data_IF_192015651912
#
_entry.id   IF_192015651912
#
_cell.length_a   1.000
_cell.length_b   1.000
_cell.length_c   1.000
_cell.angle_alpha   90.00
_cell.angle_beta   90.00
_cell.angle_gamma   90.00
#
_symmetry.space_group_name_H-M   'P 1'
#
loop_
_entity.id
_entity.type
_entity.pdbx_description
1 polymer ?
#
# COMPACT_ATOMS: atom_id res chain seq x y z
N UNK A 1 3.06 -16.04 7.46
CA UNK A 1 2.82 -15.43 8.04
C UNK A 1 3.05 -14.00 7.42
N UNK A 2 1.74 -12.91 7.60
CA UNK A 2 1.83 -11.81 6.35
C UNK A 2 2.77 -10.78 7.14
N UNK A 3 3.04 -9.88 6.10
CA UNK A 3 4.03 -8.69 6.74
C UNK A 3 3.39 -7.25 6.31
N UNK A 4 3.67 -6.11 6.61
CA UNK A 4 3.09 -5.17 6.05
C UNK A 4 2.90 -4.87 4.99
N UNK A 5 4.62 -5.43 4.13
CA UNK A 5 4.66 -5.30 2.43
C UNK A 5 3.81 -6.17 2.08
N UNK A 6 3.17 -6.97 2.02
CA UNK A 6 2.23 -8.35 1.87
C UNK A 6 0.69 -7.59 1.75
N UNK A 7 0.59 -6.69 3.19
CA UNK A 7 -0.70 -6.05 3.25
C UNK A 7 -0.84 -5.05 2.41
N UNK A 8 0.02 -3.72 2.27
CA UNK A 8 -0.25 -3.13 1.01
C UNK A 8 0.19 -3.34 -0.20
N UNK A 9 0.41 -4.80 -0.91
CA UNK A 9 0.23 -4.98 -1.99
C UNK A 9 -1.31 -5.51 -2.04
N UNK A 10 -1.59 -6.48 -0.88
CA UNK A 10 -2.87 -6.89 -1.44
C UNK A 10 -3.76 -5.57 -1.37
N UNK A 11 -3.56 -4.69 -0.61
CA UNK A 11 -4.73 -3.04 -0.33
C UNK A 11 -4.61 -2.69 -2.74
N UNK A 12 -3.11 -2.75 -2.55
CA UNK A 12 -3.12 -2.02 -3.81
C UNK A 12 -3.67 -3.30 -5.59
N UNK A 13 -3.91 -4.36 -5.21
CA UNK A 13 -4.45 -5.52 -6.29
C UNK A 13 -6.15 -5.28 -5.47
N UNK A 14 -6.55 -5.06 -4.34
CA UNK A 14 -7.50 -5.13 -4.44
C UNK A 14 -8.56 -3.54 -5.18
N UNK A 15 -7.71 -2.73 -5.06
CA UNK A 15 -7.73 -1.35 -5.48
C UNK A 15 -7.48 -1.16 -6.73
N UNK A 16 -7.05 -2.16 -7.91
CA UNK A 16 -6.36 -1.90 -9.10
C UNK A 16 -5.55 -1.23 -9.13
N UNK A 17 -4.42 -1.14 -7.89
CA UNK A 17 -3.15 -0.53 -8.12
C UNK A 17 -3.68 1.16 -7.68
N UNK A 18 -4.83 1.57 -7.11
CA UNK A 18 -5.06 2.62 -6.73
C UNK A 18 -4.34 2.99 -4.98
N UNK A 19 -3.24 3.55 -5.18
CA UNK A 19 -2.99 4.76 -4.15
C UNK A 19 -3.98 4.64 -3.34
N UNK A 20 -4.48 6.04 -3.30
CA UNK A 20 -5.36 6.86 -2.59
C UNK A 20 -6.07 5.79 -2.24
N UNK A 21 -6.93 4.73 -2.95
CA UNK A 21 -8.30 3.83 -2.00
C UNK A 21 -7.32 2.81 -1.18
N UNK A 22 -5.90 2.26 -1.65
CA UNK A 22 -5.13 1.41 -1.38
C UNK A 22 -4.85 2.38 0.24
N UNK A 23 -4.35 3.12 0.61
CA UNK A 23 -4.37 4.07 1.74
C UNK A 23 -5.39 4.16 2.62
N UNK A 24 -6.57 4.36 2.25
CA UNK A 24 -8.07 4.47 2.71
C UNK A 24 -8.22 3.06 3.02
N UNK A 25 -7.75 1.99 2.55
CA UNK A 25 -8.45 0.67 2.73
C UNK A 25 -7.47 0.03 3.96
N UNK A 26 -6.36 0.74 4.16
CA UNK A 26 -4.98 0.13 5.26
C UNK A 26 -5.32 1.10 6.39
N UNK A 27 -5.95 2.02 6.30
CA UNK A 27 -6.28 3.50 7.55
C UNK A 27 -5.16 4.07 7.80
N UNK A 28 -4.49 4.60 6.78
CA UNK A 28 -2.93 5.13 6.73
C UNK A 28 -3.60 6.40 5.42
N UNK A 29 -2.96 7.44 5.67
CA UNK A 29 -2.20 8.71 4.93
C UNK A 29 -1.55 7.89 3.51
N UNK A 30 -2.04 9.12 2.83
CA UNK A 30 -1.68 8.32 1.31
C UNK A 30 -0.12 8.79 1.19
N UNK A 31 0.36 9.96 1.69
CA UNK A 31 2.16 10.14 2.21
C UNK A 31 2.53 9.02 2.92
N UNK A 32 1.94 8.01 4.04
CA UNK A 32 2.42 7.53 4.55
C UNK A 32 2.68 6.33 3.55
N UNK A 33 1.62 5.62 2.84
CA UNK A 33 1.71 4.99 2.40
C UNK A 33 2.97 4.75 1.12
N UNK A 34 2.89 6.05 0.26
CA UNK A 34 4.06 6.51 -0.73
C UNK A 34 5.85 6.20 -0.05
N UNK A 35 5.16 6.43 1.47
CA UNK A 35 6.96 6.18 1.96
C UNK A 35 7.12 4.95 1.89
N UNK A 36 6.11 4.11 2.32
CA UNK A 36 6.17 2.56 2.82
C UNK A 36 6.58 1.77 1.62
N UNK A 37 5.65 2.07 0.22
CA UNK A 37 6.13 1.80 -0.96
C UNK A 37 7.73 2.24 -1.29
N UNK A 38 7.92 3.39 -1.21
CA UNK A 38 9.37 3.37 -1.18
C UNK A 38 10.21 2.61 -0.29
N UNK A 39 10.17 2.33 0.66
CA UNK A 39 10.50 1.60 1.96
C UNK A 39 10.95 0.36 1.49
N UNK A 40 9.24 -0.20 0.71
CA UNK A 40 9.71 -2.12 0.07
C UNK A 40 10.27 -2.18 -1.05
N UNK A 41 10.68 -1.01 -1.64
CA UNK A 41 11.05 -1.21 -2.72
C UNK A 41 9.94 -1.37 -4.03
N UNK A 42 8.43 -1.02 -3.86
CA UNK A 42 7.47 -1.52 -4.76
C UNK A 42 7.14 -0.28 -5.58
N UNK A 43 7.47 -0.57 -6.94
CA UNK A 43 7.22 -0.16 -8.12
C UNK A 43 6.25 0.01 -8.71
N UNK A 44 4.93 1.15 -8.78
CA UNK A 44 3.81 1.07 -9.35
C UNK A 44 3.72 1.77 -10.60
#
# INVERSE_FOLDING_TARGET
EETEKEHILEALRQTGNNKSKAAQLLDIDRKTLYNKLKLYGIDL
#
